data_IF_072878056329
#
_entry.id   IF_072878056329
#
_cell.length_a   1.000
_cell.length_b   1.000
_cell.length_c   1.000
_cell.angle_alpha   90.00
_cell.angle_beta   90.00
_cell.angle_gamma   90.00
#
_symmetry.space_group_name_H-M   'P 1'
#
loop_
_entity.id
_entity.type
_entity.pdbx_description
1 polymer ?
#
# COMPACT_ATOMS: atom_id res chain seq x y z
N UNK A 1 7.30 10.57 -24.94
CA UNK A 1 7.48 10.94 -23.96
C UNK A 1 6.30 10.17 -22.89
N UNK A 2 6.98 9.11 -22.46
CA UNK A 2 5.88 7.87 -21.47
C UNK A 2 5.83 9.46 -20.54
N UNK A 3 4.14 9.79 -20.24
CA UNK A 3 4.35 10.36 -19.30
C UNK A 3 3.16 9.64 -18.22
N UNK A 4 4.33 8.91 -16.99
CA UNK A 4 4.42 8.01 -16.11
C UNK A 4 3.09 8.36 -15.36
N UNK A 5 2.26 8.31 -14.61
CA UNK A 5 1.46 8.21 -13.91
C UNK A 5 1.74 9.14 -12.46
N UNK A 6 1.30 10.10 -11.90
CA UNK A 6 1.97 10.73 -10.82
C UNK A 6 0.91 9.49 -9.80
N UNK A 7 -0.24 9.23 -9.63
CA UNK A 7 -0.70 8.68 -8.75
C UNK A 7 -1.95 8.04 -9.16
N UNK A 8 -2.41 6.84 -8.49
CA UNK A 8 -3.22 5.74 -9.07
C UNK A 8 -4.23 5.56 -7.90
N UNK A 9 -5.77 5.39 -8.37
CA UNK A 9 -6.33 4.98 -7.19
C UNK A 9 -6.91 3.52 -7.81
N UNK A 10 -6.57 2.32 -6.66
CA UNK A 10 -7.32 0.98 -6.68
C UNK A 10 -8.43 0.88 -5.64
N UNK A 11 -9.15 -0.04 -6.17
CA UNK A 11 -10.24 -0.49 -4.92
C UNK A 11 -9.91 -1.45 -3.73
N UNK A 12 -8.43 -1.71 -3.67
CA UNK A 12 -8.13 -2.43 -2.46
C UNK A 12 -6.79 -2.07 -1.88
N UNK A 13 -6.33 -2.47 -1.07
CA UNK A 13 -5.00 -1.94 -0.45
C UNK A 13 -3.99 -3.08 -1.48
N UNK A 14 -4.48 -4.61 -1.13
CA UNK A 14 -3.73 -5.50 -2.37
C UNK A 14 -3.45 -4.87 -3.18
N UNK A 15 -4.17 -4.50 -4.19
CA UNK A 15 -4.44 -3.84 -5.85
C UNK A 15 -3.12 -3.09 -5.82
N UNK A 16 -2.90 -2.07 -4.82
CA UNK A 16 -1.98 -0.82 -4.51
C UNK A 16 -0.92 -1.81 -4.45
N UNK A 17 -0.60 -2.67 -3.24
CA UNK A 17 0.80 -3.13 -2.84
C UNK A 17 1.12 -3.96 -3.86
N UNK A 18 0.53 -4.75 -4.92
CA UNK A 18 0.70 -5.18 -6.02
C UNK A 18 1.23 -4.91 -6.88
N UNK A 19 0.76 -3.72 -7.44
CA UNK A 19 1.24 -2.15 -8.11
C UNK A 19 2.97 -1.53 -7.63
N UNK A 20 2.76 -1.93 -6.36
CA UNK A 20 4.14 -1.00 -5.79
C UNK A 20 5.08 -2.22 -6.25
N UNK A 21 5.16 -3.20 -5.70
CA UNK A 21 5.76 -4.47 -5.86
C UNK A 21 6.43 -4.34 -7.31
N UNK A 22 5.87 -4.14 -8.38
CA UNK A 22 6.13 -4.19 -9.92
C UNK A 22 6.74 -2.43 -10.18
N UNK A 23 6.29 -1.44 -10.06
CA UNK A 23 6.33 -0.15 -9.78
C UNK A 23 7.28 1.06 -8.99
N UNK A 24 7.79 0.32 -7.87
CA UNK A 24 8.22 1.08 -6.38
C UNK A 24 6.70 2.04 -5.53
N UNK A 25 7.69 2.89 -5.39
CA UNK A 25 6.60 4.32 -4.93
C UNK A 25 6.01 3.89 -3.64
N UNK A 26 4.82 4.62 -3.36
CA UNK A 26 4.06 5.02 -2.22
C UNK A 26 2.68 4.34 -2.04
N UNK A 27 2.32 3.53 -1.06
CA UNK A 27 0.57 3.49 -1.01
C UNK A 27 0.23 3.66 0.25
N UNK A 28 -0.87 4.43 0.46
CA UNK A 28 -1.39 5.26 1.12
C UNK A 28 -2.62 4.29 1.10
N UNK A 29 -3.08 4.25 2.63
CA UNK A 29 -3.95 3.15 2.80
C UNK A 29 -5.08 4.09 4.00
N UNK A 30 -6.53 4.77 3.49
CA UNK A 30 -7.09 4.84 4.07
C UNK A 30 -7.57 4.18 5.61
N UNK A 31 -7.96 4.31 6.44
CA UNK A 31 -8.27 3.68 7.98
C UNK A 31 -9.88 3.37 7.55
N UNK A 32 -10.86 3.75 6.63
CA UNK A 32 -11.94 3.38 6.28
C UNK A 32 -11.79 2.14 5.32
N UNK A 33 -10.69 1.46 4.97
CA UNK A 33 -9.94 0.08 3.86
C UNK A 33 -10.92 0.01 2.90
N UNK A 34 -11.60 1.03 2.37
CA UNK A 34 -12.19 1.10 1.10
C UNK A 34 -11.38 0.90 -0.07
N UNK A 35 -10.59 1.89 -0.38
CA UNK A 35 -9.36 2.05 -1.81
C UNK A 35 -8.70 2.46 -0.97
N UNK A 36 -7.34 2.45 -2.20
CA UNK A 36 -5.80 2.66 -1.70
C UNK A 36 -5.51 3.39 -2.73
N UNK A 37 -4.59 4.22 -1.93
CA UNK A 37 -4.11 5.06 -3.28
C UNK A 37 -2.42 4.81 -3.42
N UNK A 38 -1.86 4.62 -4.70
CA UNK A 38 -0.51 4.45 -5.25
C UNK A 38 -0.04 5.77 -5.57
N UNK A 39 1.18 6.04 -5.14
CA UNK A 39 1.82 7.80 -5.83
C UNK A 39 3.37 7.18 -6.21
N UNK A 40 4.26 8.15 -7.00
CA UNK A 40 5.05 7.36 -8.15
C UNK A 40 5.86 7.77 -6.93
N UNK A 41 7.72 7.02 -6.97
CA UNK A 41 8.53 7.01 -6.22
C UNK A 41 9.38 7.98 -6.02
N UNK A 42 9.14 8.94 -7.31
CA UNK A 42 9.56 10.21 -7.16
C UNK A 42 8.98 11.55 -6.61
N UNK A 43 7.99 11.00 -5.89
CA UNK A 43 6.81 11.42 -4.51
C UNK A 43 7.51 11.53 -3.41
N UNK A 44 7.90 12.45 -2.58
CA UNK A 44 8.21 12.65 -1.06
C UNK A 44 7.03 12.20 -0.45
N UNK A 45 6.80 11.54 0.65
CA UNK A 45 5.66 11.29 1.84
C UNK A 45 5.45 12.76 2.01
N UNK A 46 6.02 13.57 2.78
CA UNK A 46 5.44 15.11 2.61
C UNK A 46 4.42 15.96 1.58
N UNK A 47 5.41 15.37 0.55
CA UNK A 47 3.98 15.80 -0.84
C UNK A 47 2.86 15.11 -0.92
N UNK A 48 2.91 13.70 -0.37
CA UNK A 48 1.97 12.74 -0.66
C UNK A 48 0.46 13.12 0.74
N UNK A 49 1.03 13.58 1.64
CA UNK A 49 0.30 13.54 3.14
C UNK A 49 -0.59 15.10 2.48
N UNK A 50 0.17 15.76 1.60
CA UNK A 50 -0.79 17.68 1.55
C UNK A 50 -1.39 17.06 0.39
N UNK A 51 -1.28 16.12 -0.21
CA UNK A 51 -1.84 16.27 -1.95
C UNK A 51 -3.50 15.89 -1.68
N UNK A 52 -4.20 17.03 -2.07
CA UNK A 52 -5.60 17.09 -2.70
C UNK A 52 -6.42 15.70 -2.64
N UNK A 53 -6.02 14.55 -3.25
CA UNK A 53 -6.36 13.84 -3.35
C UNK A 53 -6.59 12.75 -1.80
N UNK A 54 -6.01 13.11 -0.74
CA UNK A 54 -5.93 12.70 0.73
C UNK A 54 -6.85 13.40 1.51
N UNK A 55 -7.23 14.53 1.04
CA UNK A 55 -7.93 15.76 1.79
C UNK A 55 -8.89 15.22 2.40
N UNK A 56 -9.05 15.18 3.96
CA UNK A 56 -10.02 14.79 4.35
C UNK A 56 -10.51 13.32 4.83
N UNK A 57 -8.96 12.39 4.17
CA UNK A 57 -8.95 10.69 4.40
C UNK A 57 -7.57 11.16 6.02
N UNK A 58 -7.84 9.88 6.82
CA UNK A 58 -7.02 9.36 7.93
C UNK A 58 -6.50 8.31 7.23
N UNK A 59 -5.55 7.51 7.56
CA UNK A 59 -4.86 6.66 7.00
C UNK A 59 -3.39 6.46 7.41
N UNK A 60 -2.78 5.40 6.80
CA UNK A 60 -1.31 5.04 7.02
C UNK A 60 -0.88 5.00 5.51
N UNK A 61 0.63 5.94 5.38
CA UNK A 61 1.59 5.72 3.95
C UNK A 61 2.63 5.01 4.41
N UNK A 62 2.29 4.02 3.57
CA UNK A 62 4.02 2.73 3.54
C UNK A 62 4.72 3.20 2.14
N UNK A 63 6.04 2.63 2.58
CA UNK A 63 7.19 2.00 1.17
C UNK A 63 7.20 0.97 0.98
N UNK A 64 6.92 0.15 2.48
CA UNK A 64 7.29 -1.57 1.82
C UNK A 64 6.17 -1.97 2.09
N UNK A 65 6.23 -3.03 1.11
CA UNK A 65 5.07 -3.97 0.97
C UNK A 65 4.54 -4.57 1.84
N UNK A 66 5.71 -4.86 2.94
CA UNK A 66 5.35 -6.14 3.73
C UNK A 66 5.04 -4.94 5.25
N UNK A 67 4.64 -4.26 5.14
CA UNK A 67 3.83 -3.23 6.47
C UNK A 67 2.74 -3.16 6.38
N UNK A 68 2.48 -3.53 5.57
CA UNK A 68 0.61 -3.84 5.53
C UNK A 68 -0.23 -5.23 5.67
N UNK A 69 1.63 -5.65 6.08
CA UNK A 69 1.15 -6.97 7.21
C UNK A 69 0.48 -6.57 8.35
N UNK A 70 -1.17 -7.29 8.56
CA UNK A 70 -1.27 -6.35 10.21
C UNK A 70 -0.09 -7.66 11.12
N UNK A 71 0.23 -6.38 11.93
CA UNK A 71 1.24 -7.11 13.13
C UNK A 71 0.17 -7.99 14.06
N UNK A 72 -0.06 -9.02 13.48
CA UNK A 72 0.00 -10.40 14.36
C UNK A 72 -1.72 -11.00 13.94
N UNK A 73 -2.12 -10.71 12.88
CA UNK A 73 -2.94 -11.88 12.92
C UNK A 73 -2.52 -12.93 12.55
N UNK A 74 -1.32 -13.87 13.21
CA UNK A 74 -0.81 -15.30 13.17
C UNK A 74 -2.41 -15.81 12.62
N UNK A 75 -2.76 -16.69 11.97
CA UNK A 75 -2.90 -17.78 11.29
C UNK A 75 -1.45 -18.54 11.58
N UNK A 76 -1.20 -19.09 13.23
CA UNK A 76 -0.71 -20.05 13.12
C UNK A 76 -1.23 -21.38 11.85
N UNK A 77 -1.05 -21.51 10.82
CA UNK A 77 -0.98 -22.95 10.25
C UNK A 77 0.06 -23.80 10.85
N UNK A 78 0.03 -24.22 11.81
CA UNK A 78 1.24 -24.80 12.27
C UNK A 78 0.91 -26.84 11.92
N UNK A 79 0.90 -26.92 10.18
CA UNK A 79 0.50 -28.09 9.75
C UNK A 79 1.43 -28.27 8.84
N UNK A 80 2.36 -28.20 9.10
CA UNK A 80 3.67 -29.12 8.47
C UNK A 80 4.09 -30.49 8.80
N UNK A 81 3.57 -31.51 9.02
CA UNK A 81 4.05 -32.38 8.94
C UNK A 81 5.62 -32.75 9.08
N UNK A 82 6.13 -33.97 9.86
CA UNK A 82 7.45 -34.66 10.15
C UNK A 82 7.44 -35.91 10.59
N UNK A 83 6.96 -37.24 9.69
CA UNK A 83 6.67 -38.50 10.73
C UNK A 83 8.15 -38.57 10.20
N UNK A 84 8.89 -39.19 11.12
CA UNK A 84 9.90 -39.96 11.55
C UNK A 84 9.89 -40.88 12.61
#
# INVERSE_FOLDING_TARGET
MTTSPIYIGFPSAVAAIEHQIDHGGWVFVPEALLEAVWFCPDMTPTKILTHPVLSGMEGRLTCDPADLRPLGFRVSNACQANPA
#
